data_IF_363525940635
#
_entry.id   IF_363525940635
#
_cell.length_a   1.000
_cell.length_b   1.000
_cell.length_c   1.000
_cell.angle_alpha   90.00
_cell.angle_beta   90.00
_cell.angle_gamma   90.00
#
_symmetry.space_group_name_H-M   'P 1'
#
loop_
_entity.id
_entity.type
_entity.pdbx_description
1 polymer ?
#
# COMPACT_ATOMS: atom_id res chain seq x y z
N UNK A 1 19.00 15.61 1.45
CA UNK A 1 17.26 16.11 0.92
C UNK A 1 16.83 17.16 1.67
N UNK A 2 17.10 17.92 1.83
CA UNK A 2 16.81 19.53 2.61
C UNK A 2 15.54 20.28 1.71
N UNK A 3 14.55 19.80 1.49
CA UNK A 3 13.79 19.97 0.96
C UNK A 3 12.54 20.62 2.45
N UNK A 4 11.71 21.85 1.99
CA UNK A 4 10.84 22.11 3.63
C UNK A 4 10.11 20.61 4.28
N UNK A 5 10.27 20.62 5.15
CA UNK A 5 9.21 19.37 6.08
C UNK A 5 7.61 20.05 5.73
N UNK A 6 6.88 18.81 5.56
CA UNK A 6 5.43 18.59 5.78
C UNK A 6 5.23 20.04 6.65
N UNK A 7 4.05 20.78 6.39
CA UNK A 7 3.50 21.81 7.40
C UNK A 7 2.02 21.75 7.17
N UNK A 8 1.74 22.27 8.94
CA UNK A 8 0.43 22.27 9.24
C UNK A 8 0.04 23.11 9.60
N UNK A 9 -1.29 23.93 8.81
CA UNK A 9 -1.97 25.55 9.15
C UNK A 9 -3.05 25.12 9.29
N UNK A 10 -3.48 25.35 10.58
CA UNK A 10 -5.31 25.26 11.11
C UNK A 10 -5.84 26.70 10.67
N UNK A 11 -4.83 27.93 10.38
CA UNK A 11 -4.99 29.04 10.74
C UNK A 11 -6.85 29.15 10.25
N UNK A 12 -7.53 28.76 9.23
CA UNK A 12 -9.01 28.68 8.78
C UNK A 12 -10.06 27.97 9.89
N UNK A 13 -9.35 26.93 10.10
CA UNK A 13 -10.16 26.45 11.16
C UNK A 13 -10.37 26.77 12.55
N UNK A 14 -8.95 27.46 13.02
CA UNK A 14 -9.69 28.16 14.46
C UNK A 14 -10.28 29.57 14.60
N UNK A 15 -10.12 30.11 13.07
CA UNK A 15 -11.56 31.45 13.02
C UNK A 15 -12.42 30.50 13.63
N UNK A 16 -12.81 29.24 13.56
CA UNK A 16 -14.32 28.90 13.42
C UNK A 16 -14.57 28.33 15.30
N UNK A 17 -13.20 28.25 15.86
CA UNK A 17 -13.50 27.81 16.73
C UNK A 17 -13.69 28.66 18.39
N UNK A 18 -14.19 28.47 19.10
CA UNK A 18 -14.82 29.29 19.92
C UNK A 18 -13.76 29.57 21.04
N UNK A 19 -12.74 30.70 21.60
CA UNK A 19 -11.96 30.77 22.15
C UNK A 19 -12.20 29.65 23.48
N UNK A 20 -10.80 29.44 23.34
CA UNK A 20 -10.56 27.85 25.00
C UNK A 20 -11.08 27.01 24.49
N UNK A 21 -11.46 26.79 22.83
CA UNK A 21 -12.49 25.05 22.91
C UNK A 21 -10.77 24.26 22.71
N UNK A 22 -9.67 24.53 22.02
CA UNK A 22 -8.23 24.10 21.81
C UNK A 22 -7.78 23.47 23.14
N UNK A 23 -7.38 24.50 24.03
CA UNK A 23 -6.84 24.82 25.11
C UNK A 23 -7.66 23.92 26.41
N UNK A 24 -9.60 23.21 26.12
CA UNK A 24 -10.31 22.28 26.38
C UNK A 24 -10.08 21.09 26.28
N UNK A 25 -9.30 20.39 24.86
CA UNK A 25 -8.85 19.76 24.42
C UNK A 25 -7.85 19.18 25.12
N UNK A 26 -6.78 19.74 25.14
CA UNK A 26 -5.32 19.28 25.44
C UNK A 26 -5.25 18.49 26.42
N UNK A 27 -5.76 18.26 28.09
CA UNK A 27 -5.85 17.06 28.60
C UNK A 27 -6.20 16.00 28.12
N UNK A 28 -7.13 15.80 27.08
CA UNK A 28 -7.85 14.82 26.38
C UNK A 28 -6.99 14.06 25.57
N UNK A 29 -6.07 15.13 24.52
CA UNK A 29 -5.29 14.97 23.75
C UNK A 29 -3.97 14.36 24.28
N UNK A 30 -3.52 14.88 25.28
CA UNK A 30 -2.40 14.33 26.07
C UNK A 30 -2.42 12.98 26.39
N UNK A 31 -3.93 12.87 27.10
CA UNK A 31 -4.34 10.89 27.34
C UNK A 31 -4.18 10.46 26.19
N UNK A 32 -4.94 10.67 25.04
CA UNK A 32 -4.65 10.04 23.72
C UNK A 32 -3.24 9.54 23.42
N UNK A 33 -2.62 10.53 23.37
CA UNK A 33 -1.36 10.57 23.14
C UNK A 33 -0.45 9.49 24.00
N UNK A 34 -0.59 9.60 25.17
CA UNK A 34 -0.03 8.62 26.34
C UNK A 34 -0.24 7.09 25.86
N UNK A 35 -1.40 7.04 25.80
CA UNK A 35 -2.07 5.60 25.64
C UNK A 35 -1.37 5.29 24.08
N UNK A 36 -2.09 5.93 23.18
CA UNK A 36 -0.96 5.91 21.75
C UNK A 36 0.64 5.22 21.87
N UNK A 37 1.48 6.15 23.08
CA UNK A 37 3.17 6.14 22.92
C UNK A 37 2.82 4.56 23.45
N UNK A 38 2.23 4.09 24.87
CA UNK A 38 2.12 2.84 25.78
C UNK A 38 1.90 1.46 25.46
N UNK A 39 1.00 2.06 23.90
CA UNK A 39 0.71 1.17 22.88
C UNK A 39 1.95 0.37 21.81
N UNK A 40 2.72 1.22 22.10
CA UNK A 40 3.57 0.61 21.03
C UNK A 40 4.52 0.53 21.95
N UNK A 41 4.88 0.66 23.39
CA UNK A 41 5.47 -0.01 24.15
C UNK A 41 5.11 -1.55 24.44
N UNK A 42 3.78 -1.52 24.66
CA UNK A 42 3.22 -2.93 25.01
C UNK A 42 3.57 -3.97 23.69
N UNK A 43 3.43 -3.72 22.39
CA UNK A 43 3.63 -4.04 21.44
C UNK A 43 5.17 -4.59 20.87
N UNK A 44 6.01 -3.85 21.60
CA UNK A 44 7.30 -3.89 21.68
C UNK A 44 7.83 -4.59 22.67
N UNK A 45 7.12 -4.39 23.58
CA UNK A 45 7.78 -5.74 24.95
C UNK A 45 7.26 -6.80 24.32
N UNK A 46 6.49 -7.15 23.52
CA UNK A 46 6.33 -9.27 23.11
C UNK A 46 6.10 -10.05 24.38
N UNK A 47 5.24 -8.87 25.31
CA UNK A 47 4.45 -9.75 26.45
C UNK A 47 3.41 -9.91 25.90
N UNK A 48 2.49 -10.66 26.39
CA UNK A 48 0.60 -11.31 26.35
C UNK A 48 0.33 -10.00 26.84
N UNK A 49 -0.91 -9.84 25.93
CA UNK A 49 -1.44 -8.29 26.02
C UNK A 49 -2.72 -9.01 26.81
N UNK A 50 -3.41 -7.90 27.37
CA UNK A 50 -4.69 -8.61 28.05
C UNK A 50 -5.93 -8.58 27.02
N UNK A 51 -6.68 -9.25 27.28
CA UNK A 51 -7.68 -9.87 26.27
C UNK A 51 -8.90 -8.49 25.99
N UNK A 52 -8.40 -7.67 26.52
CA UNK A 52 -9.70 -6.16 25.81
C UNK A 52 -8.68 -5.26 24.81
N UNK A 53 -7.19 -5.78 24.77
CA UNK A 53 -6.41 -5.30 24.01
C UNK A 53 -6.29 -6.10 22.68
N UNK A 54 -7.08 -6.93 22.79
CA UNK A 54 -6.17 -7.87 21.38
C UNK A 54 -7.24 -7.94 20.24
N UNK A 55 -7.07 -7.84 19.12
CA UNK A 55 -5.33 -7.30 18.44
C UNK A 55 -4.97 -5.89 18.69
N UNK A 56 -3.45 -5.89 19.41
CA UNK A 56 -3.23 -4.63 19.41
C UNK A 56 -2.71 -4.46 17.95
N UNK A 57 -2.87 -3.41 17.56
CA UNK A 57 -2.47 -3.24 16.07
C UNK A 57 -1.33 -1.84 16.40
N UNK A 58 -0.67 -1.67 17.00
CA UNK A 58 0.36 -0.57 16.76
C UNK A 58 1.37 -0.99 16.23
N UNK A 59 1.81 -1.26 15.41
CA UNK A 59 3.21 -1.87 15.09
C UNK A 59 3.39 -0.94 14.00
N UNK A 60 2.66 -0.32 13.23
CA UNK A 60 2.68 0.66 12.02
C UNK A 60 3.75 1.53 12.38
N UNK A 61 3.48 1.86 13.77
CA UNK A 61 3.96 3.46 14.39
C UNK A 61 5.68 3.29 13.92
N UNK A 62 5.93 2.66 14.41
CA UNK A 62 7.50 2.20 14.66
C UNK A 62 8.22 1.64 13.17
N UNK A 63 7.51 0.67 12.35
CA UNK A 63 7.60 0.01 11.30
C UNK A 63 8.61 1.15 10.21
N UNK A 64 8.88 2.26 10.00
CA UNK A 64 9.70 2.50 9.31
C UNK A 64 10.74 2.52 9.95
N UNK A 65 11.18 2.92 11.31
CA UNK A 65 12.42 2.59 12.34
C UNK A 65 12.91 1.49 11.84
N UNK A 66 12.18 0.40 12.46
CA UNK A 66 12.27 -0.85 12.36
C UNK A 66 13.26 -1.27 11.23
N UNK A 67 12.46 -1.05 10.05
CA UNK A 67 12.49 -1.36 8.30
C UNK A 67 13.86 -0.95 8.18
N UNK A 68 13.88 0.15 8.55
CA UNK A 68 15.63 1.29 8.51
C UNK A 68 16.57 0.62 9.07
N UNK A 69 16.46 -0.33 10.21
CA UNK A 69 17.41 -0.89 10.77
C UNK A 69 18.01 -2.23 10.49
N UNK A 70 16.47 -2.79 10.15
CA UNK A 70 16.20 -4.32 9.05
C UNK A 70 17.33 -4.11 8.28
N UNK A 71 17.35 -2.97 7.33
CA UNK A 71 18.00 -2.71 5.99
C UNK A 71 19.48 -2.56 6.30
N UNK A 72 19.79 -1.65 7.79
CA UNK A 72 20.95 -1.44 7.91
C UNK A 72 21.68 -3.04 8.34
N UNK A 73 20.99 -3.53 9.36
CA UNK A 73 21.53 -4.78 9.69
C UNK A 73 22.00 -6.24 9.03
N UNK A 74 20.74 -6.40 8.28
CA UNK A 74 20.80 -7.05 7.35
C UNK A 74 20.83 -7.25 6.16
N UNK A 75 20.84 -6.11 5.70
CA UNK A 75 21.29 -5.86 4.21
C UNK A 75 20.27 -6.41 2.83
N UNK A 76 20.98 -7.45 2.35
CA UNK A 76 20.55 -7.89 1.12
C UNK A 76 19.08 -8.87 1.70
N UNK A 77 19.25 -9.47 2.89
CA UNK A 77 18.17 -10.23 3.58
C UNK A 77 17.21 -9.64 4.16
N UNK A 78 16.92 -8.13 4.47
CA UNK A 78 15.93 -6.97 4.62
C UNK A 78 15.29 -7.35 4.05
N UNK A 79 13.81 -6.89 4.98
CA UNK A 79 12.52 -7.33 4.20
C UNK A 79 12.41 -5.84 2.58
N UNK A 80 13.18 -4.73 3.55
CA UNK A 80 13.16 -3.87 2.07
C UNK A 80 13.93 -4.32 0.88
N UNK A 81 15.14 -4.89 0.70
CA UNK A 81 15.76 -5.18 0.14
C UNK A 81 15.15 -6.35 -0.78
N UNK A 82 14.59 -7.24 -0.13
CA UNK A 82 13.92 -7.95 -0.71
C UNK A 82 12.65 -7.93 -2.12
N UNK A 83 11.86 -6.78 -1.60
CA UNK A 83 10.62 -5.99 -2.14
C UNK A 83 11.26 -5.13 -3.26
N UNK A 84 12.60 -5.08 -3.22
CA UNK A 84 13.00 -4.06 -4.27
C UNK A 84 13.78 -5.14 -4.96
N UNK A 85 13.94 -6.33 -4.90
CA UNK A 85 14.33 -7.50 -5.84
C UNK A 85 13.46 -7.82 -6.43
N UNK A 86 12.02 -8.22 -5.62
CA UNK A 86 11.15 -8.54 -6.41
C UNK A 86 10.23 -7.83 -7.35
N UNK A 87 10.60 -6.48 -6.46
CA UNK A 87 9.89 -5.49 -8.07
C UNK A 87 10.66 -5.14 -9.37
N UNK A 88 12.47 -5.86 -8.74
CA UNK A 88 13.50 -5.30 -10.37
C UNK A 88 12.94 -6.51 -11.06
N UNK A 89 12.90 -8.28 -10.35
CA UNK A 89 12.22 -9.36 -11.18
C UNK A 89 11.00 -9.23 -11.95
N UNK A 90 10.15 -8.62 -11.19
CA UNK A 90 8.62 -8.22 -11.78
C UNK A 90 8.72 -7.45 -13.15
N UNK A 91 9.46 -6.79 -13.02
CA UNK A 91 9.64 -5.57 -14.39
C UNK A 91 10.69 -6.28 -15.12
N UNK A 92 11.16 -7.57 -15.25
CA UNK A 92 11.65 -8.04 -15.93
C UNK A 92 11.07 -9.61 -16.80
N UNK A 93 9.63 -9.87 -15.84
CA UNK A 93 8.98 -10.97 -16.20
C UNK A 93 7.59 -10.55 -17.13
N UNK A 94 6.99 -9.17 -16.92
CA UNK A 94 5.76 -8.59 -17.41
C UNK A 94 5.77 -7.21 -17.63
N UNK A 95 4.82 -7.13 -18.49
CA UNK A 95 4.28 -5.61 -18.81
C UNK A 95 3.50 -4.90 -18.25
N UNK A 96 2.45 -5.98 -18.08
CA UNK A 96 1.14 -6.14 -16.94
C UNK A 96 1.75 -6.48 -15.85
N UNK A 97 0.88 -5.80 -14.65
CA UNK A 97 0.56 -6.20 -13.22
C UNK A 97 -0.29 -6.06 -12.92
N UNK A 98 -1.17 -7.34 -12.35
CA UNK A 98 -2.45 -6.93 -11.91
C UNK A 98 -2.55 -6.96 -10.55
N UNK A 99 -2.78 -6.35 -9.36
CA UNK A 99 -3.38 -6.30 -7.89
C UNK A 99 -4.45 -6.33 -7.74
N UNK A 100 -4.68 -7.96 -6.56
CA UNK A 100 -5.38 -8.41 -6.29
C UNK A 100 -5.85 -7.84 -4.98
N UNK A 101 -7.02 -6.81 -4.39
CA UNK A 101 -6.96 -6.54 -3.08
C UNK A 101 -8.04 -6.17 -2.75
N UNK A 102 -8.57 -5.89 -1.40
CA UNK A 102 -9.57 -5.02 -1.05
C UNK A 102 -9.35 -4.46 -0.24
N UNK A 103 -10.01 -2.86 0.14
CA UNK A 103 -9.62 -2.10 1.27
C UNK A 103 -8.46 -1.58 1.69
N UNK A 104 -7.86 -2.14 2.47
CA UNK A 104 -6.49 -1.92 3.20
C UNK A 104 -4.85 -2.43 2.24
N UNK A 105 -5.79 -3.37 1.86
CA UNK A 105 -5.27 -4.50 0.46
C UNK A 105 -4.80 -3.79 -0.53
N UNK A 106 -5.40 -2.37 -1.06
CA UNK A 106 -5.56 -2.24 -2.40
C UNK A 106 -5.81 -0.25 -2.26
N UNK A 107 -6.42 0.56 -1.30
CA UNK A 107 -6.28 1.72 -0.80
C UNK A 107 -4.85 2.14 -0.95
N UNK A 108 -4.42 1.83 -0.22
CA UNK A 108 -2.67 2.51 -0.31
C UNK A 108 -1.76 2.47 -1.23
N UNK A 109 -1.66 1.14 -1.97
CA UNK A 109 -0.95 1.37 -3.34
C UNK A 109 -1.92 1.45 -4.42
N UNK A 110 -2.91 2.25 -4.58
CA UNK A 110 -3.88 2.77 -5.47
C UNK A 110 -4.03 4.37 -5.11
N UNK A 111 -3.52 4.79 -4.12
CA UNK A 111 -3.46 6.18 -3.70
C UNK A 111 -1.94 6.82 -4.37
N UNK A 112 -1.23 5.70 -3.68
CA UNK A 112 0.17 6.23 -4.21
C UNK A 112 0.49 5.55 -5.78
N UNK A 113 -0.32 4.93 -6.39
CA UNK A 113 0.25 5.26 -8.02
C UNK A 113 0.04 6.43 -8.86
N UNK A 114 -1.80 6.68 -7.91
CA UNK A 114 -2.16 7.77 -8.71
C UNK A 114 -1.36 9.25 -8.36
N UNK A 115 -0.90 9.32 -6.85
CA UNK A 115 -0.39 10.15 -6.47
C UNK A 115 1.21 10.51 -7.07
N UNK A 116 1.67 9.80 -7.28
CA UNK A 116 2.87 9.29 -7.56
C UNK A 116 3.31 9.09 -9.95
N UNK A 117 2.50 8.56 -10.18
CA UNK A 117 2.82 8.19 -11.59
C UNK A 117 1.61 9.28 -12.64
N UNK A 118 2.31 9.87 -13.62
CA UNK A 118 1.15 10.29 -14.39
C UNK A 118 -0.09 9.66 -14.35
N UNK A 119 -0.81 10.34 -14.56
CA UNK A 119 -2.39 10.20 -14.85
C UNK A 119 -2.48 9.22 -16.00
N UNK A 120 -2.08 9.07 -17.32
CA UNK A 120 -1.96 8.34 -18.47
C UNK A 120 -0.71 7.20 -18.02
N UNK A 121 -0.56 7.01 -16.96
CA UNK A 121 0.55 5.82 -17.14
C UNK A 121 0.59 4.64 -17.80
N UNK A 122 -0.31 4.11 -18.19
CA UNK A 122 -0.95 2.81 -18.46
C UNK A 122 -0.80 3.34 -20.26
N UNK A 123 -1.13 4.07 -20.76
CA UNK A 123 -0.80 4.70 -22.06
C UNK A 123 0.32 4.69 -22.66
N UNK A 124 1.31 5.04 -21.61
CA UNK A 124 2.61 5.02 -21.69
C UNK A 124 3.43 3.10 -22.10
N UNK A 125 4.13 3.81 -23.27
CA UNK A 125 4.93 2.56 -23.90
C UNK A 125 6.23 2.68 -22.57
N UNK A 126 6.30 1.15 -23.11
CA UNK A 126 7.49 0.44 -21.87
C UNK A 126 8.52 1.58 -21.36
N UNK A 127 9.21 1.48 -22.45
CA UNK A 127 10.53 2.54 -22.44
C UNK A 127 9.78 4.00 -21.47
N UNK A 128 8.91 4.39 -21.87
CA UNK A 128 8.77 5.73 -21.60
C UNK A 128 8.29 5.63 -20.13
N UNK A 129 7.96 4.50 -19.35
CA UNK A 129 7.67 3.69 -17.94
C UNK A 129 9.00 3.48 -17.77
N UNK A 130 10.18 3.64 -18.12
CA UNK A 130 11.48 2.80 -17.75
C UNK A 130 11.61 1.69 -17.57
N UNK A 131 10.74 0.87 -17.73
CA UNK A 131 10.55 -0.75 -17.78
C UNK A 131 9.93 -0.64 -16.88
N UNK A 132 9.14 -0.58 -15.99
CA UNK A 132 7.84 -0.49 -15.00
C UNK A 132 6.61 -0.82 -15.93
N UNK A 133 5.71 -1.61 -15.35
CA UNK A 133 4.88 -2.50 -16.16
C UNK A 133 3.92 -1.65 -15.65
N UNK A 134 2.76 -2.00 -16.56
CA UNK A 134 1.35 -1.35 -16.94
C UNK A 134 0.81 -1.90 -15.34
N UNK A 135 -0.14 -0.72 -14.44
CA UNK A 135 -0.66 -1.35 -13.31
C UNK A 135 -2.22 -1.37 -13.42
N UNK A 136 -2.50 -2.52 -12.96
CA UNK A 136 -4.34 -2.90 -12.93
C UNK A 136 -4.62 -3.06 -11.28
N UNK A 137 -5.67 -3.15 -11.42
CA UNK A 137 -6.43 -3.10 -9.62
C UNK A 137 -7.96 -4.22 -10.04
N UNK A 138 -7.87 -5.01 -9.23
CA UNK A 138 -8.97 -5.33 -9.59
C UNK A 138 -8.93 -6.78 -7.92
N UNK A 139 -9.98 -7.32 -8.10
CA UNK A 139 -10.51 -8.09 -6.26
C UNK A 139 -10.91 -7.48 -5.57
N UNK A 140 -11.66 -5.91 -5.50
CA UNK A 140 -12.09 -5.11 -4.71
C UNK A 140 -13.51 -5.12 -4.60
N UNK A 141 -14.00 -5.49 -6.03
CA UNK A 141 -15.45 -5.89 -6.47
C UNK A 141 -15.60 -6.85 -6.76
N UNK A 142 -17.17 -7.52 -6.64
CA UNK A 142 -17.32 -8.77 -7.75
C UNK A 142 -18.32 -8.04 -9.33
N UNK A 143 -17.76 -7.37 -9.87
CA UNK A 143 -18.07 -7.21 -11.32
C UNK A 143 -17.83 -7.70 -12.84
N UNK A 144 -18.39 -8.75 -12.65
CA UNK A 144 -18.18 -9.85 -13.46
C UNK A 144 -17.69 -8.96 -15.14
N UNK A 145 -18.29 -7.87 -15.46
CA UNK A 145 -18.23 -6.76 -17.03
C UNK A 145 -17.01 -6.56 -16.59
N UNK A 146 -16.95 -5.59 -15.60
CA UNK A 146 -15.19 -5.18 -15.68
C UNK A 146 -14.32 -6.31 -15.15
N UNK A 147 -14.41 -7.24 -14.86
CA UNK A 147 -13.46 -8.44 -14.32
C UNK A 147 -13.09 -8.88 -16.23
N UNK A 148 -14.46 -9.32 -17.26
CA UNK A 148 -14.24 -9.28 -18.70
C UNK A 148 -13.20 -8.74 -19.38
N UNK A 149 -13.67 -7.47 -18.79
CA UNK A 149 -13.03 -6.10 -19.62
C UNK A 149 -11.35 -5.96 -19.44
N UNK A 150 -11.11 -6.40 -17.91
CA UNK A 150 -9.63 -6.79 -17.69
C UNK A 150 -8.91 -7.80 -18.48
N UNK A 151 -9.71 -8.98 -17.95
CA UNK A 151 -9.03 -10.49 -18.41
C UNK A 151 -8.80 -10.37 -20.76
N UNK A 152 -10.56 -9.39 -20.99
CA UNK A 152 -9.81 -9.33 -22.38
C UNK A 152 -8.72 -8.33 -23.29
N UNK A 153 -8.79 -7.54 -22.41
CA UNK A 153 -7.33 -6.22 -22.67
C UNK A 153 -6.35 -6.89 -22.61
N UNK A 154 -6.21 -8.40 -21.13
CA UNK A 154 -4.75 -8.46 -21.01
C UNK A 154 -4.59 -9.46 -22.10
N UNK A 155 -5.63 -10.66 -22.54
CA UNK A 155 -5.49 -11.87 -23.80
C UNK A 155 -5.10 -10.63 -24.92
N UNK A 156 -5.88 -9.89 -25.49
CA UNK A 156 -5.08 -9.37 -26.82
C UNK A 156 -3.42 -8.96 -26.57
N UNK A 157 -3.42 -8.45 -25.30
CA UNK A 157 -1.85 -7.87 -25.12
C UNK A 157 -1.07 -9.19 -25.59
N UNK A 158 -1.03 -10.48 -24.88
CA UNK A 158 -0.60 -11.96 -24.93
C UNK A 158 -0.67 -11.92 -26.25
N UNK A 159 -1.96 -12.12 -26.99
CA UNK A 159 -2.39 -12.22 -28.19
C UNK A 159 -1.19 -11.74 -29.54
N UNK A 160 -0.89 -10.40 -29.17
CA UNK A 160 -0.31 -9.21 -30.01
C UNK A 160 1.46 -9.45 -29.77
N UNK A 161 1.68 -10.11 -28.70
CA UNK A 161 3.13 -10.01 -28.30
C UNK A 161 3.69 -11.45 -27.69
N UNK A 162 3.54 -12.62 -28.70
CA UNK A 162 3.50 -14.05 -28.00
C UNK A 162 4.92 -13.92 -27.21
N UNK A 163 5.22 -14.11 -26.19
CA UNK A 163 6.38 -15.09 -25.64
C UNK A 163 7.16 -14.14 -25.23
N UNK A 164 6.80 -12.39 -26.02
CA UNK A 164 7.91 -11.16 -25.36
C UNK A 164 6.85 -10.54 -23.80
N UNK A 165 7.79 -10.33 -23.10
CA UNK A 165 7.53 -9.42 -22.00
C UNK A 165 6.32 -8.60 -21.78
N UNK A 166 6.12 -7.95 -22.80
CA UNK A 166 4.89 -7.07 -23.15
C UNK A 166 3.62 -7.93 -22.95
N UNK A 167 3.47 -8.82 -23.75
CA UNK A 167 2.62 -9.55 -23.79
C UNK A 167 2.04 -10.30 -22.46
N UNK A 168 2.88 -10.53 -21.26
CA UNK A 168 2.51 -11.13 -19.89
C UNK A 168 2.16 -10.60 -19.01
N UNK A 169 1.76 -11.17 -17.97
CA UNK A 169 1.00 -10.90 -17.47
C UNK A 169 1.22 -11.33 -15.79
N UNK A 170 2.08 -10.65 -14.71
CA UNK A 170 1.78 -10.81 -13.68
C UNK A 170 1.10 -10.57 -12.18
N UNK A 171 0.64 -11.54 -11.83
CA UNK A 171 -0.33 -11.05 -10.69
C UNK A 171 -0.04 -11.05 -8.54
N UNK A 172 -0.12 -9.79 -7.95
CA UNK A 172 0.09 -9.78 -6.94
C UNK A 172 -1.44 -9.71 -5.62
N UNK A 173 -1.80 -11.21 -5.82
CA UNK A 173 -2.57 -11.31 -4.35
C UNK A 173 -2.74 -10.64 -3.07
N UNK A 174 -3.48 -10.05 -2.30
CA UNK A 174 -2.90 -9.00 -1.03
C UNK A 174 -4.04 -9.44 -0.29
N UNK A 175 -4.30 -10.36 0.93
CA UNK A 175 -5.16 -10.85 1.43
C UNK A 175 -4.64 -11.28 2.97
N UNK A 176 -4.93 -10.53 3.71
CA UNK A 176 -4.52 -11.06 5.33
C UNK A 176 -4.84 -12.10 6.05
N UNK A 177 -6.55 -12.27 5.73
CA UNK A 177 -7.05 -13.57 5.68
C UNK A 177 -6.80 -14.57 5.18
N UNK A 178 -6.66 -14.38 3.67
CA UNK A 178 -6.73 -15.50 2.49
C UNK A 178 -7.88 -16.17 2.17
N UNK A 179 -9.21 -15.26 2.62
CA UNK A 179 -10.31 -15.58 2.57
C UNK A 179 -11.39 -14.47 2.41
N UNK A 180 -11.41 -13.56 2.31
CA UNK A 180 -11.47 -12.09 1.25
C UNK A 180 -12.03 -12.35 0.04
N UNK A 181 -13.54 -12.34 -0.16
CA UNK A 181 -14.63 -13.44 -1.15
C UNK A 181 -14.13 -12.46 -2.17
N UNK A 182 -14.09 -11.06 -2.48
CA UNK A 182 -13.50 -10.25 -3.80
C UNK A 182 -12.11 -10.75 -4.62
N UNK A 183 -11.30 -10.58 -3.74
CA UNK A 183 -9.38 -11.30 -4.22
C UNK A 183 -9.93 -12.84 -4.32
N UNK A 184 -10.21 -13.19 -3.78
CA UNK A 184 -10.73 -14.44 -3.89
C UNK A 184 -11.38 -15.20 -4.96
N UNK A 185 -12.34 -14.42 -5.12
CA UNK A 185 -12.99 -14.79 -6.61
C UNK A 185 -12.64 -14.66 -7.65
N UNK A 186 -11.89 -13.11 -7.63
CA UNK A 186 -11.15 -12.31 -8.56
C UNK A 186 -9.75 -13.23 -9.18
N UNK A 187 -8.56 -14.00 -8.02
CA UNK A 187 -7.62 -14.88 -8.25
C UNK A 187 -8.12 -16.41 -8.93
N UNK A 188 -9.57 -16.72 -9.00
CA UNK A 188 -9.83 -18.33 -9.45
C UNK A 188 -10.64 -17.83 -11.00
N UNK A 189 -10.50 -16.78 -11.67
CA UNK A 189 -11.10 -16.23 -12.61
C UNK A 189 -10.01 -16.61 -13.70
#
# INVERSE_FOLDING_TARGET
MTGPLLTYHPDAALRLLRPGRLAGLQAALEVARDETLNDVDQWQSGQPLPAERQPLDAGFIQWPEELLADLQGNRASSLVARLEDSGKRLQQLADSLVVLGIGGSYMGMRAMFEALRPACWNELCRTSRQGAPRLYFDGWNVDSDRQQELLSLLDQRAAANPNAVDGRTAVISISKSGGTLEPAVAFRA
#
